data_IF_684547582339
#
_entry.id   IF_684547582339
#
_cell.length_a   1.000
_cell.length_b   1.000
_cell.length_c   1.000
_cell.angle_alpha   90.00
_cell.angle_beta   90.00
_cell.angle_gamma   90.00
#
_symmetry.space_group_name_H-M   'P 1'
#
loop_
_entity.id
_entity.type
_entity.pdbx_description
1 polymer ?
#
# COMPACT_ATOMS: atom_id res chain seq x y z
N UNK A 1 -54.68 -40.08 25.22
CA UNK A 1 -54.06 -38.61 25.12
C UNK A 1 -53.97 -37.93 25.55
N UNK A 2 -53.33 -38.29 26.86
CA UNK A 2 -52.57 -37.37 28.01
C UNK A 2 -50.86 -37.60 27.48
N UNK A 3 -50.25 -37.72 26.81
CA UNK A 3 -48.69 -37.81 26.22
C UNK A 3 -48.40 -36.48 25.42
N UNK A 4 -49.59 -36.32 24.56
CA UNK A 4 -48.68 -34.97 23.28
C UNK A 4 -48.88 -33.87 23.78
N UNK A 5 -50.14 -33.37 24.65
CA UNK A 5 -50.06 -32.08 25.04
C UNK A 5 -48.99 -31.90 26.26
N UNK A 6 -48.45 -32.26 26.96
CA UNK A 6 -47.46 -32.14 27.41
C UNK A 6 -46.08 -31.79 27.11
N UNK A 7 -45.84 -32.49 25.45
CA UNK A 7 -44.58 -32.49 24.84
C UNK A 7 -44.81 -30.70 24.13
N UNK A 8 -46.07 -30.39 23.63
CA UNK A 8 -46.17 -29.41 22.87
C UNK A 8 -45.72 -27.87 23.83
N UNK A 9 -46.14 -28.48 25.13
CA UNK A 9 -46.29 -27.37 25.86
C UNK A 9 -44.54 -27.04 26.29
N UNK A 10 -43.59 -27.78 26.13
CA UNK A 10 -42.37 -27.89 26.72
C UNK A 10 -41.48 -26.87 25.14
N UNK A 11 -42.12 -27.62 24.33
CA UNK A 11 -41.48 -27.01 23.09
C UNK A 11 -41.78 -25.32 22.93
N UNK A 12 -42.92 -24.73 23.03
CA UNK A 12 -43.42 -23.16 23.39
C UNK A 12 -42.60 -22.73 24.38
N UNK A 13 -42.66 -23.19 25.81
CA UNK A 13 -41.87 -22.69 27.21
C UNK A 13 -40.30 -22.62 26.13
N UNK A 14 -39.49 -23.35 25.27
CA UNK A 14 -38.44 -22.76 24.87
C UNK A 14 -38.43 -21.92 24.00
N UNK A 15 -39.37 -21.84 23.38
CA UNK A 15 -39.43 -20.93 21.93
C UNK A 15 -39.31 -19.39 22.88
N UNK A 16 -40.28 -19.12 23.96
CA UNK A 16 -40.23 -18.17 24.12
C UNK A 16 -39.58 -17.43 24.97
N UNK A 17 -38.81 -18.45 26.05
CA UNK A 17 -37.47 -18.13 26.55
C UNK A 17 -36.38 -17.73 25.59
N UNK A 18 -36.32 -17.94 23.84
CA UNK A 18 -34.79 -17.57 23.11
C UNK A 18 -35.69 -16.12 22.11
N UNK A 19 -37.02 -16.68 22.26
CA UNK A 19 -36.96 -14.73 22.01
C UNK A 19 -37.04 -13.44 23.29
N UNK A 20 -36.60 -14.24 24.30
CA UNK A 20 -36.70 -12.83 25.08
C UNK A 20 -35.00 -12.19 24.95
N UNK A 21 -34.22 -13.42 24.94
CA UNK A 21 -33.21 -13.13 25.01
C UNK A 21 -32.46 -12.54 24.20
N UNK A 22 -33.16 -12.75 22.63
CA UNK A 22 -32.45 -12.39 21.18
C UNK A 22 -33.14 -10.04 21.63
N UNK A 23 -34.11 -10.07 22.12
CA UNK A 23 -34.52 -8.58 22.23
C UNK A 23 -33.73 -8.23 23.72
N UNK A 24 -33.46 -8.73 24.77
CA UNK A 24 -32.28 -7.97 25.13
C UNK A 24 -31.04 -7.73 24.67
N UNK A 25 -30.54 -8.38 24.12
CA UNK A 25 -29.38 -8.35 23.03
C UNK A 25 -29.45 -7.60 22.15
N UNK A 26 -30.73 -7.01 21.33
CA UNK A 26 -31.04 -5.98 20.49
C UNK A 26 -30.78 -4.78 20.95
N UNK A 27 -31.27 -4.24 22.20
CA UNK A 27 -31.67 -3.24 23.10
C UNK A 27 -29.71 -2.58 23.49
N UNK A 28 -29.25 -3.48 23.39
CA UNK A 28 -27.61 -3.13 24.47
C UNK A 28 -27.04 -2.90 22.95
N UNK A 29 -27.17 -2.94 21.85
CA UNK A 29 -26.60 -2.85 20.73
C UNK A 29 -27.11 -1.82 20.29
N UNK A 30 -27.87 -0.99 20.52
CA UNK A 30 -28.81 -0.12 20.21
C UNK A 30 -28.38 1.16 21.13
N UNK A 31 -28.58 1.19 22.03
CA UNK A 31 -27.53 1.87 23.36
C UNK A 31 -25.82 1.93 22.85
N UNK A 32 -25.21 1.22 22.86
CA UNK A 32 -23.92 1.30 22.17
C UNK A 32 -23.60 2.29 21.05
N UNK A 33 -24.77 1.76 20.12
CA UNK A 33 -24.38 2.83 18.55
C UNK A 33 -24.96 3.95 18.75
N UNK A 34 -26.04 4.52 19.46
CA UNK A 34 -26.19 5.60 20.51
C UNK A 34 -24.99 6.63 21.36
N UNK A 35 -24.11 5.84 21.72
CA UNK A 35 -23.04 6.01 22.81
C UNK A 35 -21.80 6.76 21.37
N UNK A 36 -21.70 5.53 20.57
CA UNK A 36 -20.79 6.04 19.39
C UNK A 36 -20.60 6.89 18.56
N UNK A 37 -22.38 7.21 18.25
CA UNK A 37 -22.22 8.39 17.73
C UNK A 37 -22.01 9.73 18.38
N UNK A 38 -22.57 9.65 19.63
CA UNK A 38 -22.09 10.83 20.91
C UNK A 38 -20.43 11.19 20.46
N UNK A 39 -19.71 10.00 20.77
CA UNK A 39 -18.20 10.38 20.98
C UNK A 39 -17.53 10.79 19.81
N UNK A 40 -18.36 10.45 18.62
CA UNK A 40 -18.38 10.89 17.14
C UNK A 40 -18.66 12.29 16.54
N UNK A 41 -19.54 12.20 17.37
CA UNK A 41 -19.74 14.06 17.40
C UNK A 41 -18.90 14.97 18.07
N UNK A 42 -18.27 13.98 19.65
CA UNK A 42 -17.62 15.12 20.58
C UNK A 42 -16.61 15.05 20.06
N UNK A 43 -15.98 14.20 19.14
CA UNK A 43 -14.49 14.41 18.47
C UNK A 43 -14.52 15.40 17.20
N UNK A 44 -15.93 15.72 16.58
CA UNK A 44 -15.64 16.66 15.49
C UNK A 44 -15.95 17.97 16.12
N UNK A 45 -16.47 17.78 17.39
CA UNK A 45 -16.62 19.50 18.21
C UNK A 45 -15.29 19.68 18.30
N UNK A 46 -14.48 18.51 19.20
CA UNK A 46 -13.58 18.63 19.76
C UNK A 46 -12.12 19.40 18.32
N UNK A 47 -12.13 18.99 17.21
CA UNK A 47 -11.24 18.99 16.04
C UNK A 47 -11.25 20.58 15.52
N UNK A 48 -12.61 21.20 15.81
CA UNK A 48 -13.23 22.39 15.41
C UNK A 48 -13.26 23.70 16.08
N UNK A 49 -12.54 23.51 17.45
CA UNK A 49 -12.41 24.52 18.74
C UNK A 49 -10.70 24.50 19.32
N UNK A 50 -9.87 24.22 17.95
CA UNK A 50 -8.80 24.37 17.76
C UNK A 50 -7.78 25.50 17.01
N UNK A 51 -8.58 26.30 16.30
CA UNK A 51 -8.53 27.24 15.84
C UNK A 51 -8.11 29.05 15.85
N UNK A 52 -8.86 29.13 17.36
CA UNK A 52 -8.46 30.30 18.10
C UNK A 52 -7.14 30.41 19.42
N UNK A 53 -6.47 30.34 19.23
CA UNK A 53 -5.36 31.29 20.23
C UNK A 53 -4.03 30.97 19.58
N UNK A 54 -3.44 32.30 18.75
CA UNK A 54 -2.24 32.70 18.77
C UNK A 54 -0.94 32.91 19.97
N UNK A 55 -0.08 31.97 19.85
CA UNK A 55 1.37 32.20 20.26
C UNK A 55 2.04 32.06 19.07
N UNK A 56 3.08 33.48 19.18
CA UNK A 56 4.10 33.27 18.07
C UNK A 56 4.73 32.99 18.43
N UNK A 57 5.10 31.60 17.98
CA UNK A 57 6.92 31.31 17.94
C UNK A 57 7.53 31.71 16.59
N UNK A 58 8.71 31.54 15.93
CA UNK A 58 9.15 31.55 14.58
C UNK A 58 8.97 30.44 14.02
N UNK A 59 8.16 30.29 12.48
CA UNK A 59 8.19 28.90 11.75
C UNK A 59 9.35 28.73 11.38
N UNK A 60 10.37 28.11 11.82
CA UNK A 60 10.96 27.14 10.90
C UNK A 60 10.93 26.89 9.02
N UNK A 61 10.89 27.88 8.31
CA UNK A 61 10.76 28.00 7.15
C UNK A 61 11.49 26.42 6.54
N UNK A 62 10.53 25.65 6.56
CA UNK A 62 10.41 24.31 5.73
C UNK A 62 10.57 24.52 4.07
N UNK A 63 11.85 24.39 3.86
CA UNK A 63 12.01 24.52 2.33
C UNK A 63 12.25 23.72 2.03
N UNK A 64 11.39 23.26 0.95
CA UNK A 64 12.02 21.96 0.15
C UNK A 64 12.77 22.54 -0.60
N UNK A 65 14.45 21.46 -0.59
CA UNK A 65 15.60 22.05 -1.38
C UNK A 65 14.85 21.39 -2.97
N UNK A 66 15.75 22.79 -3.89
CA UNK A 66 15.27 22.68 -5.06
C UNK A 66 16.23 21.68 -6.03
N UNK A 67 16.21 21.66 -7.50
CA UNK A 67 16.60 20.67 -7.83
C UNK A 67 18.30 20.28 -8.11
N UNK A 68 18.68 19.25 -7.68
CA UNK A 68 20.16 18.92 -8.00
C UNK A 68 20.94 19.31 -6.55
N UNK A 69 20.27 19.65 -5.94
CA UNK A 69 20.89 19.77 -4.39
C UNK A 69 20.88 18.39 -3.79
N UNK A 70 22.29 18.11 -3.25
CA UNK A 70 22.62 16.84 -2.22
C UNK A 70 21.77 17.29 -0.94
N UNK A 71 20.66 16.45 -0.09
CA UNK A 71 20.59 16.37 0.91
C UNK A 71 20.92 15.36 1.76
N UNK A 72 20.77 15.79 2.78
CA UNK A 72 21.19 14.70 4.15
C UNK A 72 19.87 14.66 5.10
N UNK A 73 19.47 13.20 5.42
CA UNK A 73 18.95 13.74 6.61
C UNK A 73 19.25 12.30 7.82
N UNK A 74 19.20 12.53 8.92
CA UNK A 74 19.56 11.43 10.09
C UNK A 74 18.09 11.18 10.48
N UNK A 75 17.97 9.84 10.78
CA UNK A 75 16.77 9.09 11.42
C UNK A 75 17.17 8.14 12.29
N UNK A 76 17.00 8.34 13.74
CA UNK A 76 17.50 7.74 14.94
C UNK A 76 16.81 6.52 14.73
N UNK A 77 17.55 5.42 15.44
CA UNK A 77 17.26 3.75 15.76
C UNK A 77 15.54 4.12 16.58
N UNK A 78 14.52 2.95 15.62
CA UNK A 78 13.51 3.08 16.07
C UNK A 78 12.48 3.87 15.19
N UNK A 79 12.76 4.87 14.50
CA UNK A 79 11.85 5.89 14.09
C UNK A 79 11.85 6.21 12.66
N UNK A 80 11.02 6.66 12.18
CA UNK A 80 10.93 6.52 10.57
C UNK A 80 10.63 7.93 10.34
N UNK A 81 11.28 8.05 8.47
CA UNK A 81 11.22 10.05 8.55
C UNK A 81 10.38 9.40 6.88
N UNK A 82 9.93 10.76 6.36
CA UNK A 82 9.83 10.79 4.96
C UNK A 82 10.56 11.89 4.07
N UNK A 83 11.32 11.04 3.44
CA UNK A 83 12.14 12.15 2.12
C UNK A 83 11.41 12.79 1.27
N UNK A 84 11.52 13.59 0.89
CA UNK A 84 10.45 14.68 0.01
C UNK A 84 11.38 15.44 -1.08
N UNK A 85 10.40 15.59 -2.20
CA UNK A 85 10.82 16.10 -3.61
C UNK A 85 10.03 16.95 -4.45
N UNK A 86 10.16 18.06 -4.79
CA UNK A 86 9.35 18.38 -5.06
C UNK A 86 8.65 18.00 -6.56
N UNK A 87 6.98 18.13 -6.89
CA UNK A 87 6.48 17.46 -8.16
C UNK A 87 7.50 17.30 -9.76
N UNK A 88 7.31 16.36 -9.89
CA UNK A 88 8.13 16.25 -11.16
C UNK A 88 9.67 15.72 -10.76
N UNK A 89 10.18 15.53 -9.79
CA UNK A 89 11.49 14.86 -9.41
C UNK A 89 11.23 13.81 -8.40
N UNK A 90 12.09 12.69 -9.19
CA UNK A 90 12.34 11.45 -8.46
C UNK A 90 13.44 11.62 -7.50
N UNK A 91 13.49 10.72 -5.83
CA UNK A 91 14.54 10.81 -5.47
C UNK A 91 14.79 9.88 -5.52
N UNK A 92 16.43 9.97 -5.52
CA UNK A 92 17.75 8.87 -5.83
C UNK A 92 18.50 9.28 -4.63
N UNK A 93 18.92 7.98 -3.86
CA UNK A 93 19.83 7.72 -2.84
C UNK A 93 21.35 7.98 -3.41
N UNK A 94 22.25 8.76 -3.15
CA UNK A 94 23.68 8.50 -3.74
C UNK A 94 24.26 7.62 -2.66
N UNK A 95 24.48 7.71 -1.19
CA UNK A 95 24.51 6.80 -0.06
C UNK A 95 23.79 7.24 1.06
N UNK A 96 24.18 6.36 1.91
CA UNK A 96 23.74 5.86 3.08
C UNK A 96 24.67 5.09 4.00
N UNK A 97 23.79 5.34 5.22
CA UNK A 97 24.89 4.86 6.34
C UNK A 97 24.01 4.80 7.07
N UNK A 98 24.22 3.17 8.26
CA UNK A 98 23.55 3.28 9.39
C UNK A 98 24.52 2.96 10.93
N UNK A 99 24.60 3.07 11.52
CA UNK A 99 25.17 3.42 12.77
C UNK A 99 25.50 4.69 13.73
N UNK A 100 26.75 4.80 13.73
CA UNK A 100 27.36 6.54 15.08
C UNK A 100 28.70 6.66 14.59
N UNK A 101 28.94 7.68 14.12
CA UNK A 101 29.70 8.66 13.39
C UNK A 101 29.72 10.03 13.92
N UNK A 102 28.72 10.66 14.58
CA UNK A 102 28.31 11.80 15.23
C UNK A 102 27.59 12.25 16.23
N UNK A 103 27.23 13.09 16.79
CA UNK A 103 26.20 13.72 18.15
C UNK A 103 24.89 13.12 17.54
N UNK A 104 23.98 13.17 16.12
CA UNK A 104 22.85 12.89 15.43
C UNK A 104 22.05 11.52 16.78
N UNK A 105 21.00 12.14 17.06
CA UNK A 105 20.30 11.22 17.91
C UNK A 105 20.52 11.35 19.29
N UNK A 106 21.56 12.07 20.00
CA UNK A 106 22.05 11.65 21.48
C UNK A 106 21.91 12.87 22.04
N UNK A 107 21.39 12.91 23.47
CA UNK A 107 21.27 13.60 24.31
C UNK A 107 23.21 14.17 24.51
N UNK A 108 22.81 15.49 24.88
CA UNK A 108 24.13 16.30 24.66
C UNK A 108 25.58 15.91 25.25
N UNK A 109 25.47 15.15 26.34
CA UNK A 109 26.34 14.67 26.73
C UNK A 109 27.70 13.48 27.03
N UNK A 110 27.32 12.64 25.44
CA UNK A 110 27.94 11.34 25.38
C UNK A 110 29.66 12.17 24.81
N UNK A 111 30.69 11.54 25.91
CA UNK A 111 32.22 11.87 25.50
C UNK A 111 32.38 10.97 24.65
N UNK A 112 32.14 9.53 24.35
CA UNK A 112 33.11 8.97 23.68
C UNK A 112 31.89 8.59 22.23
N UNK A 113 32.50 9.01 21.57
CA UNK A 113 32.42 8.75 19.70
C UNK A 113 33.42 7.68 19.30
N UNK A 114 32.89 6.65 19.34
CA UNK A 114 33.76 5.33 18.36
C UNK A 114 32.75 4.91 17.09
N UNK A 115 33.44 5.67 16.08
CA UNK A 115 32.56 5.45 14.98
C UNK A 115 32.78 4.01 14.57
N UNK A 116 31.46 3.80 14.60
CA UNK A 116 31.02 2.35 14.54
C UNK A 116 29.14 2.15 13.50
N UNK A 117 29.47 1.74 12.36
CA UNK A 117 28.12 1.22 11.13
C UNK A 117 28.51 -0.05 10.41
N UNK A 118 27.24 -0.02 9.98
CA UNK A 118 27.29 -1.08 8.97
C UNK A 118 27.30 -0.85 7.25
N UNK A 119 28.35 -1.93 6.70
CA UNK A 119 28.74 -0.92 5.16
C UNK A 119 27.65 -1.82 4.67
N UNK A 120 27.14 -1.36 3.33
CA UNK A 120 25.94 -1.71 2.24
C UNK A 120 24.72 -1.25 2.59
N UNK A 121 24.81 -0.38 3.27
CA UNK A 121 23.25 0.13 3.80
C UNK A 121 22.57 0.82 2.54
N UNK A 122 23.16 1.40 1.81
CA UNK A 122 23.08 2.27 0.62
C UNK A 122 22.45 1.23 -0.50
N UNK A 123 23.10 0.18 -1.04
CA UNK A 123 22.52 -0.47 -1.68
C UNK A 123 20.77 -1.43 -1.04
N UNK A 124 21.05 -1.35 0.01
CA UNK A 124 19.96 -2.20 0.92
C UNK A 124 18.69 -1.29 0.49
N UNK A 125 18.61 0.20 0.74
CA UNK A 125 17.72 1.03 0.85
C UNK A 125 17.17 1.49 -0.48
N UNK A 126 18.30 1.42 -1.53
CA UNK A 126 18.11 1.28 -2.90
C UNK A 126 17.89 0.29 -3.32
N UNK A 127 17.58 -0.79 -3.06
CA UNK A 127 16.70 -1.68 -3.79
C UNK A 127 15.48 -2.03 -3.00
N UNK A 128 15.18 -1.53 -1.57
CA UNK A 128 14.04 -1.90 -0.51
C UNK A 128 13.28 -0.90 -0.76
N UNK A 129 13.36 0.87 -0.97
CA UNK A 129 12.49 1.74 -0.37
C UNK A 129 12.75 3.10 -1.39
N UNK A 130 13.59 3.52 -2.14
CA UNK A 130 13.42 4.54 -2.72
C UNK A 130 14.00 4.43 -4.62
N UNK A 131 14.03 3.15 -4.96
CA UNK A 131 15.11 3.06 -6.18
C UNK A 131 13.96 3.65 -7.18
N UNK A 132 13.84 4.73 -7.91
CA UNK A 132 13.17 5.22 -9.15
C UNK A 132 11.47 5.73 -8.25
N UNK A 133 11.88 5.48 -6.96
CA UNK A 133 9.99 5.70 -6.64
C UNK A 133 9.93 7.05 -6.02
N UNK A 134 8.72 7.62 -6.96
CA UNK A 134 8.30 8.95 -7.03
C UNK A 134 8.56 10.03 -6.09
N UNK A 135 8.02 10.99 -5.85
CA UNK A 135 8.86 12.49 -5.33
C UNK A 135 8.89 12.05 -3.16
N UNK A 136 8.06 11.18 -2.62
CA UNK A 136 7.85 10.71 -1.58
C UNK A 136 8.58 9.26 -0.80
N UNK A 137 9.55 9.09 -0.61
CA UNK A 137 9.71 8.13 0.14
C UNK A 137 9.99 7.78 1.45
N UNK A 138 9.37 7.17 2.66
CA UNK A 138 9.30 6.85 3.40
C UNK A 138 10.51 5.52 4.58
N UNK A 139 11.19 5.97 4.85
CA UNK A 139 12.24 4.79 5.66
C UNK A 139 12.50 5.02 6.97
N UNK A 140 12.55 3.42 7.45
CA UNK A 140 12.37 3.67 8.87
C UNK A 140 13.75 2.84 9.27
N UNK A 141 14.35 3.47 9.94
CA UNK A 141 15.81 3.49 10.87
C UNK A 141 15.54 2.39 11.84
N UNK A 142 15.72 1.24 10.98
CA UNK A 142 15.38 -0.05 11.97
C UNK A 142 16.71 -1.43 11.01
N UNK A 143 17.23 -1.61 11.91
CA UNK A 143 18.69 -2.58 11.30
C UNK A 143 17.96 -4.18 10.81
N UNK A 144 16.36 -3.94 10.57
CA UNK A 144 16.05 -5.33 9.98
C UNK A 144 15.35 -4.91 8.63
N UNK A 145 15.22 -3.23 8.32
CA UNK A 145 14.63 -2.53 7.99
C UNK A 145 15.90 -2.14 6.79
N UNK A 146 16.99 -1.97 7.35
CA UNK A 146 18.03 -1.31 6.78
C UNK A 146 19.20 -2.02 6.03
N UNK A 147 19.17 -3.17 6.61
CA UNK A 147 20.20 -3.97 6.79
C UNK A 147 20.18 -5.45 6.51
N UNK A 148 20.39 -6.39 5.55
CA UNK A 148 20.49 -8.14 5.96
C UNK A 148 21.43 -8.51 6.89
N UNK A 149 21.96 -7.69 7.54
CA UNK A 149 23.52 -8.34 8.15
C UNK A 149 22.82 -8.41 9.35
N UNK A 150 24.37 -9.21 10.03
CA UNK A 150 24.07 -9.82 11.48
C UNK A 150 24.82 -9.08 12.40
N UNK A 151 25.03 -9.23 13.86
CA UNK A 151 25.16 -8.57 14.62
C UNK A 151 27.08 -8.34 14.50
N UNK A 152 27.58 -9.11 13.70
CA UNK A 152 29.27 -8.72 13.37
C UNK A 152 29.39 -7.78 12.61
N UNK A 153 28.39 -7.67 11.47
CA UNK A 153 28.56 -6.42 10.56
C UNK A 153 28.64 -4.87 11.07
N UNK A 154 28.37 -4.97 12.36
CA UNK A 154 28.35 -3.30 12.59
C UNK A 154 29.41 -3.30 13.55
N UNK A 155 30.62 -3.38 12.81
CA UNK A 155 31.80 -3.20 13.44
C UNK A 155 32.03 -2.90 15.11
N UNK A 156 32.08 -2.13 15.54
CA UNK A 156 32.23 -2.66 16.99
C UNK A 156 30.85 -1.80 17.97
N UNK A 157 29.97 -1.31 17.07
CA UNK A 157 28.94 -1.07 17.45
C UNK A 157 27.98 -1.91 18.96
N UNK A 158 28.15 -1.49 19.95
CA UNK A 158 27.83 -2.32 21.10
C UNK A 158 26.08 -2.70 21.42
N UNK A 159 25.39 -3.26 21.74
CA UNK A 159 23.70 -3.36 22.06
C UNK A 159 23.84 -1.98 22.86
N UNK A 160 22.66 -1.17 22.40
CA UNK A 160 22.42 -0.14 23.49
C UNK A 160 22.92 1.40 22.69
N UNK A 161 23.99 0.81 22.04
CA UNK A 161 24.77 2.19 21.32
C UNK A 161 23.29 3.28 20.99
N UNK A 162 22.96 4.47 20.70
CA UNK A 162 22.32 5.51 19.62
C UNK A 162 22.41 5.42 18.52
N UNK A 163 22.19 4.26 17.68
CA UNK A 163 22.26 4.50 16.45
C UNK A 163 21.48 5.31 15.49
N UNK A 164 21.62 5.83 14.24
CA UNK A 164 21.01 6.68 13.47
C UNK A 164 20.84 5.83 11.69
N UNK A 165 20.26 6.29 11.32
CA UNK A 165 20.69 6.16 9.47
C UNK A 165 20.16 7.66 9.37
N UNK A 166 21.35 7.60 8.29
CA UNK A 166 21.81 9.49 7.18
C UNK A 166 21.49 8.67 6.11
N UNK A 167 20.95 9.42 5.30
CA UNK A 167 20.75 9.40 4.00
C UNK A 167 21.11 10.34 3.22
N UNK A 168 21.10 10.01 2.03
CA UNK A 168 22.31 11.33 1.22
C UNK A 168 21.34 11.09 -0.04
N UNK A 169 20.37 12.10 -0.68
CA UNK A 169 19.73 11.89 -1.60
C UNK A 169 20.00 13.29 -2.16
N UNK A 170 19.19 13.02 -3.58
CA UNK A 170 19.10 14.10 -4.51
C UNK A 170 18.07 13.91 -5.62
N UNK A 171 17.29 15.00 -5.35
CA UNK A 171 16.15 15.20 -6.54
C UNK A 171 16.46 15.27 -7.88
N UNK A 172 15.92 14.50 -8.56
CA UNK A 172 16.38 14.54 -10.21
C UNK A 172 15.36 14.68 -10.90
N UNK A 173 15.38 15.19 -11.97
CA UNK A 173 14.45 14.73 -12.86
C UNK A 173 13.98 14.13 -13.05
N UNK A 174 12.24 13.54 -13.05
CA UNK A 174 11.79 12.18 -13.86
C UNK A 174 11.80 12.57 -15.05
N UNK A 175 12.35 11.19 -16.26
CA UNK A 175 12.85 11.71 -17.82
C UNK A 175 11.75 11.64 -18.00
N UNK A 176 11.07 13.08 -18.52
CA UNK A 176 10.12 13.35 -19.41
C UNK A 176 10.24 12.91 -20.37
N UNK A 177 11.04 11.74 -20.94
CA UNK A 177 11.48 10.94 -22.26
C UNK A 177 10.36 10.24 -22.61
N UNK A 178 9.36 10.55 -22.49
CA UNK A 178 7.99 9.29 -23.36
C UNK A 178 8.16 7.81 -23.31
N UNK A 179 8.15 7.34 -21.93
CA UNK A 179 8.49 5.63 -22.03
C UNK A 179 7.22 5.30 -22.82
N UNK A 180 7.75 5.36 -24.26
CA UNK A 180 6.42 4.91 -25.02
C UNK A 180 6.18 3.52 -24.14
N UNK A 181 4.34 3.89 -24.05
CA UNK A 181 3.59 3.32 -23.22
C UNK A 181 4.20 1.58 -22.91
N UNK A 182 4.87 1.24 -21.95
CA UNK A 182 5.41 -0.04 -21.75
C UNK A 182 3.94 -0.75 -22.37
N UNK A 183 4.73 -1.83 -23.17
CA UNK A 183 3.82 -3.07 -23.78
C UNK A 183 2.98 -3.99 -23.07
N UNK A 184 2.67 -3.63 -21.58
CA UNK A 184 2.13 -4.05 -20.29
C UNK A 184 0.53 -4.12 -20.55
N UNK A 185 0.31 -3.75 -21.73
CA UNK A 185 -1.40 -3.52 -22.06
C UNK A 185 -1.62 -4.11 -23.00
N UNK A 186 -2.95 -4.81 -22.91
CA UNK A 186 -3.73 -5.78 -24.04
C UNK A 186 -4.31 -4.96 -23.97
N UNK A 187 -4.65 -4.56 -25.40
CA UNK A 187 -5.87 -4.05 -26.23
C UNK A 187 -6.66 -5.33 -26.75
N UNK A 188 -7.67 -5.41 -26.56
CA UNK A 188 -8.75 -6.24 -26.89
C UNK A 188 -10.00 -5.44 -27.82
N UNK A 189 -10.63 -6.07 -28.39
CA UNK A 189 -11.64 -5.94 -29.15
C UNK A 189 -13.04 -5.66 -28.30
N UNK A 190 -13.43 -4.44 -28.34
CA UNK A 190 -15.25 -4.24 -27.36
C UNK A 190 -14.60 -3.45 -26.15
N UNK A 191 -15.53 -3.44 -25.30
CA UNK A 191 -15.83 -2.75 -24.07
C UNK A 191 -16.03 -3.53 -22.60
N UNK A 192 -15.71 -2.95 -21.59
CA UNK A 192 -16.58 -3.48 -20.31
C UNK A 192 -17.82 -2.37 -19.98
N UNK A 193 -18.97 -2.74 -19.35
CA UNK A 193 -19.69 -2.18 -19.51
C UNK A 193 -19.58 -1.32 -17.53
N UNK A 194 -20.30 -0.10 -17.35
CA UNK A 194 -20.40 0.64 -16.36
C UNK A 194 -18.59 1.49 -16.26
N UNK A 195 -18.28 1.41 -17.19
CA UNK A 195 -17.09 2.61 -17.01
C UNK A 195 -17.95 3.94 -16.80
N UNK A 196 -16.69 5.03 -16.55
CA UNK A 196 -17.08 6.27 -15.78
C UNK A 196 -16.57 7.27 -17.13
N UNK A 197 -17.76 7.97 -17.29
CA UNK A 197 -16.75 8.57 -18.54
C UNK A 197 -16.05 9.54 -18.11
N UNK A 198 -14.72 9.65 -18.67
CA UNK A 198 -13.29 10.49 -18.61
C UNK A 198 -13.58 11.71 -19.40
N UNK A 199 -13.33 11.41 -20.60
CA UNK A 199 -13.69 11.93 -21.77
C UNK A 199 -14.45 11.86 -22.67
N UNK A 200 -14.42 12.85 -24.23
CA UNK A 200 -15.78 12.33 -25.08
C UNK A 200 -14.48 13.14 -26.50
N UNK A 201 -14.39 13.41 -27.57
CA UNK A 201 -14.07 13.94 -28.63
C UNK A 201 -12.74 13.61 -28.61
N UNK A 202 -11.69 12.49 -27.97
CA UNK A 202 -10.79 12.39 -27.83
C UNK A 202 -10.18 11.12 -28.56
N UNK A 203 -8.85 11.15 -29.21
CA UNK A 203 -8.07 9.51 -29.44
C UNK A 203 -7.95 8.61 -28.63
N UNK A 204 -7.73 7.51 -28.94
CA UNK A 204 -7.69 6.63 -27.65
C UNK A 204 -6.17 6.80 -27.28
N UNK A 205 -5.21 7.21 -27.94
CA UNK A 205 -3.91 7.20 -27.24
C UNK A 205 -3.84 8.15 -25.84
N UNK A 206 -4.72 9.13 -26.38
CA UNK A 206 -5.06 10.30 -25.26
C UNK A 206 -5.66 9.56 -24.31
N UNK A 207 -6.91 9.12 -24.38
CA UNK A 207 -7.81 8.23 -23.61
C UNK A 207 -7.14 7.80 -22.26
N UNK A 208 -6.01 6.53 -23.36
CA UNK A 208 -4.79 5.91 -22.05
C UNK A 208 -4.01 6.99 -21.31
N UNK A 209 -3.47 7.81 -21.79
CA UNK A 209 -2.77 8.83 -21.15
C UNK A 209 -3.42 9.11 -19.97
N UNK A 210 -4.98 9.59 -20.03
CA UNK A 210 -5.56 10.31 -18.82
C UNK A 210 -6.05 9.37 -17.81
N UNK A 211 -5.91 8.11 -18.32
CA UNK A 211 -5.71 6.85 -17.64
C UNK A 211 -4.80 6.80 -16.43
N UNK A 212 -3.43 6.76 -17.39
CA UNK A 212 -2.29 6.53 -16.45
C UNK A 212 -1.94 7.73 -15.80
N UNK A 213 -2.72 9.06 -15.89
CA UNK A 213 -2.65 10.28 -14.91
C UNK A 213 -3.46 10.02 -13.61
N UNK A 214 -4.57 9.05 -13.69
CA UNK A 214 -5.03 8.98 -12.03
C UNK A 214 -5.49 7.73 -11.68
N UNK A 215 -4.85 7.78 -10.45
CA UNK A 215 -4.86 6.93 -9.77
C UNK A 215 -5.10 5.36 -9.73
N UNK A 216 -7.08 5.78 -9.53
CA UNK A 216 -7.66 4.72 -9.62
C UNK A 216 -8.16 4.35 -10.91
N UNK A 217 -7.36 4.61 -11.80
CA UNK A 217 -7.91 3.61 -13.52
C UNK A 217 -7.18 2.65 -13.94
N UNK A 218 -7.94 1.63 -13.86
CA UNK A 218 -7.40 0.38 -13.38
C UNK A 218 -7.24 -0.21 -15.21
N UNK A 219 -8.22 0.57 -15.91
CA UNK A 219 -8.56 0.14 -17.58
C UNK A 219 -9.64 1.38 -18.03
N UNK A 220 -9.03 1.40 -19.61
CA UNK A 220 -10.35 2.20 -20.52
C UNK A 220 -10.80 1.15 -21.31
N UNK A 221 -12.16 1.57 -21.46
CA UNK A 221 -12.77 1.55 -22.89
C UNK A 221 -12.92 2.66 -23.81
N UNK A 222 -12.51 2.56 -24.70
CA UNK A 222 -12.93 3.61 -26.14
C UNK A 222 -13.50 2.96 -27.32
N UNK A 223 -14.57 4.15 -27.34
CA UNK A 223 -15.63 3.92 -28.65
C UNK A 223 -14.87 4.92 -29.77
N UNK A 224 -14.82 4.14 -30.47
CA UNK A 224 -14.44 4.79 -32.10
C UNK A 224 -15.29 6.53 -32.75
N UNK A 225 -16.34 5.86 -32.54
CA UNK A 225 -17.09 6.72 -32.55
C UNK A 225 -17.69 8.24 -31.73
N UNK A 226 -17.49 9.30 -32.20
CA UNK A 226 -17.32 9.82 -30.95
C UNK A 226 -16.14 10.17 -30.40
N UNK A 227 -15.09 8.97 -30.10
CA UNK A 227 -14.25 9.09 -29.00
C UNK A 227 -13.98 9.36 -28.18
N UNK A 228 -15.47 8.78 -27.58
CA UNK A 228 -15.56 8.37 -26.34
C UNK A 228 -14.39 7.31 -25.15
N UNK A 229 -14.29 8.28 -24.22
CA UNK A 229 -12.94 7.16 -23.50
C UNK A 229 -14.30 7.10 -22.35
N UNK A 230 -13.93 5.76 -21.59
CA UNK A 230 -14.48 5.81 -20.28
C UNK A 230 -13.27 4.91 -19.35
N UNK A 231 -13.50 5.11 -18.16
CA UNK A 231 -12.34 4.59 -16.99
C UNK A 231 -13.23 3.13 -16.52
N UNK A 232 -12.10 2.78 -16.44
CA UNK A 232 -12.60 1.53 -14.77
C UNK A 232 -12.07 1.84 -13.56
N UNK A 233 -12.36 1.66 -12.36
CA UNK A 233 -11.68 0.94 -11.33
C UNK A 233 -11.61 0.01 -11.15
N UNK A 234 -11.01 0.02 -9.59
CA UNK A 234 -11.10 -1.25 -8.92
C UNK A 234 -12.37 -2.57 -9.02
N UNK A 235 -13.61 -1.94 -8.81
CA UNK A 235 -15.14 -2.23 -9.04
C UNK A 235 -14.98 -3.14 -10.45
N UNK A 236 -15.09 -2.23 -11.23
CA UNK A 236 -15.25 -2.63 -13.00
C UNK A 236 -14.08 -3.08 -13.71
N UNK A 237 -12.95 -2.71 -13.65
CA UNK A 237 -11.99 -2.74 -14.50
C UNK A 237 -11.45 -4.93 -14.99
N UNK A 238 -12.30 -5.50 -13.86
CA UNK A 238 -12.01 -6.93 -14.56
C UNK A 238 -14.13 -7.32 -14.88
N UNK A 239 -14.59 -6.80 -15.38
CA UNK A 239 -16.00 -7.00 -15.97
C UNK A 239 -15.90 -7.44 -16.90
N UNK A 240 -16.65 -8.52 -17.25
CA UNK A 240 -16.64 -9.10 -18.80
C UNK A 240 -16.97 -8.06 -20.12
N UNK A 241 -15.84 -8.85 -20.74
CA UNK A 241 -15.58 -7.94 -21.80
C UNK A 241 -16.87 -8.63 -23.10
N UNK A 242 -17.71 -7.41 -23.46
CA UNK A 242 -18.60 -7.20 -24.69
C UNK A 242 -17.76 -7.07 -26.09
N UNK A 243 -17.93 -7.79 -26.42
CA UNK A 243 -17.59 -7.32 -27.70
C UNK A 243 -17.98 -6.60 -29.28
N UNK A 244 -17.44 -5.29 -29.45
CA UNK A 244 -18.39 -4.57 -30.29
C UNK A 244 -17.48 -4.05 -31.29
N UNK A 245 -18.13 -3.81 -32.68
CA UNK A 245 -17.29 -3.14 -33.60
C UNK A 245 -16.99 -1.81 -33.11
N UNK A 246 -15.70 -1.06 -33.53
CA UNK A 246 -15.21 0.27 -32.71
C UNK A 246 -15.44 0.63 -31.33
N UNK A 247 -15.41 -0.38 -30.98
CA UNK A 247 -14.92 -0.39 -28.89
C UNK A 247 -13.98 -1.11 -29.31
N UNK A 248 -12.44 -0.46 -28.56
CA UNK A 248 -11.34 -1.16 -28.21
C UNK A 248 -11.17 -1.10 -26.53
N UNK A 249 -10.73 -2.16 -25.78
CA UNK A 249 -10.76 -1.57 -24.15
C UNK A 249 -9.07 -2.18 -23.75
N UNK A 250 -8.69 -1.45 -23.16
CA UNK A 250 -6.93 -1.16 -22.85
C UNK A 250 -7.14 -1.43 -21.29
N UNK A 251 -6.45 -2.62 -20.78
CA UNK A 251 -6.04 -2.32 -19.33
C UNK A 251 -4.71 -2.82 -18.98
N UNK A 252 -4.32 -2.01 -17.29
CA UNK A 252 -3.76 -1.80 -17.03
C UNK A 252 -2.80 -2.74 -15.55
N UNK A 253 -3.99 -3.90 -15.51
CA UNK A 253 -4.07 -5.09 -14.90
C UNK A 253 -4.50 -6.14 -15.52
N UNK A 254 -4.35 -7.55 -14.99
CA UNK A 254 -4.35 -8.80 -15.51
C UNK A 254 -5.91 -9.14 -14.47
N UNK A 255 -6.39 -9.83 -15.51
CA UNK A 255 -8.21 -10.47 -15.13
C UNK A 255 -8.45 -11.38 -15.18
N UNK A 256 -8.95 -12.09 -14.93
CA UNK A 256 -9.63 -14.07 -15.21
C UNK A 256 -8.54 -14.85 -16.07
N UNK A 257 -8.96 -15.45 -17.05
CA UNK A 257 -8.18 -16.15 -17.67
C UNK A 257 -6.72 -15.71 -18.28
N UNK A 258 -6.29 -14.52 -17.84
CA UNK A 258 -4.81 -14.17 -17.88
C UNK A 258 -4.03 -13.99 -17.45
N UNK A 259 -4.70 -14.52 -15.63
CA UNK A 259 -3.63 -15.14 -14.76
C UNK A 259 -3.21 -16.52 -14.20
N UNK A 260 -2.08 -16.18 -13.81
CA UNK A 260 -1.28 -17.56 -14.44
C UNK A 260 -1.87 -18.35 -13.20
N UNK A 261 -2.22 -19.97 -13.22
CA UNK A 261 -3.11 -20.61 -12.71
C UNK A 261 -2.37 -21.16 -11.38
N UNK A 262 -1.25 -20.31 -10.72
CA UNK A 262 -0.54 -20.43 -9.32
C UNK A 262 -1.43 -19.55 -8.20
N UNK A 263 -2.09 -18.13 -9.09
CA UNK A 263 -2.69 -17.15 -8.51
C UNK A 263 -4.07 -17.15 -8.48
N UNK A 264 -4.68 -16.73 -7.48
CA UNK A 264 -6.03 -16.43 -7.52
C UNK A 264 -6.47 -15.00 -7.93
N UNK A 265 -7.78 -14.62 -8.41
CA UNK A 265 -8.23 -13.36 -8.79
C UNK A 265 -7.65 -12.44 -8.51
N UNK A 266 -7.08 -11.46 -8.62
CA UNK A 266 -6.53 -10.22 -8.49
C UNK A 266 -7.88 -9.74 -7.52
N UNK A 267 -6.99 -9.24 -6.68
CA UNK A 267 -7.81 -8.36 -5.53
C UNK A 267 -7.62 -6.47 -5.65
N UNK A 268 -7.96 -5.59 -6.55
CA UNK A 268 -7.53 -4.66 -7.18
C UNK A 268 -8.04 -3.90 -6.57
N UNK A 269 -7.59 -2.83 -6.33
CA UNK A 269 -7.16 -1.65 -5.48
C UNK A 269 -6.75 -1.91 -4.02
N UNK A 270 -6.24 -2.84 -3.65
CA UNK A 270 -5.48 -3.02 -2.50
C UNK A 270 -3.89 -3.80 -2.25
N UNK A 271 -3.35 -4.10 -1.51
CA UNK A 271 -2.27 -4.26 -1.24
C UNK A 271 -1.93 -4.71 0.10
N UNK A 272 -0.96 -5.48 0.29
CA UNK A 272 -0.39 -6.01 1.56
C UNK A 272 1.03 -5.30 2.25
N UNK A 273 1.29 -5.25 3.29
CA UNK A 273 2.63 -4.87 3.49
C UNK A 273 3.71 -5.96 3.56
N UNK A 274 5.26 -5.25 3.33
CA UNK A 274 5.93 -5.81 3.25
C UNK A 274 6.40 -6.10 1.86
N UNK A 275 7.01 -6.92 1.43
CA UNK A 275 7.44 -7.41 0.41
C UNK A 275 8.67 -6.95 -0.10
N UNK A 276 9.28 -7.82 -1.31
CA UNK A 276 10.27 -7.29 -1.74
C UNK A 276 9.84 -7.00 -3.36
N UNK A 277 10.53 -5.78 -3.44
CA UNK A 277 10.43 -5.09 -5.04
C UNK A 277 11.39 -5.85 -5.68
N UNK A 278 11.15 -5.85 -6.79
CA UNK A 278 11.73 -6.51 -7.96
C UNK A 278 12.14 -5.63 -9.32
N UNK A 279 13.47 -5.30 -9.01
CA UNK A 279 13.33 -4.99 -10.67
C UNK A 279 13.84 -4.99 -11.63
N UNK A 280 13.60 -4.21 -12.61
CA UNK A 280 13.38 -4.36 -14.28
C UNK A 280 11.31 -5.15 -14.32
N UNK A 281 11.02 -4.88 -13.95
CA UNK A 281 9.20 -5.69 -13.95
C UNK A 281 8.58 -4.69 -14.03
N UNK A 282 8.15 -4.10 -14.89
CA UNK A 282 7.66 -3.05 -15.06
C UNK A 282 5.99 -3.01 -15.53
N UNK A 283 5.67 -4.63 -15.46
CA UNK A 283 4.56 -5.02 -15.98
C UNK A 283 3.60 -5.96 -14.96
N UNK A 284 2.60 -6.46 -15.00
CA UNK A 284 1.63 -7.11 -14.26
C UNK A 284 2.14 -8.42 -14.81
N UNK A 285 2.39 -9.08 -16.09
CA UNK A 285 2.76 -10.39 -16.43
C UNK A 285 3.68 -10.83 -16.30
N UNK A 286 4.64 -10.50 -16.77
CA UNK A 286 6.46 -10.48 -16.33
C UNK A 286 6.54 -10.12 -14.57
N UNK A 287 5.60 -9.62 -14.13
CA UNK A 287 6.01 -9.81 -12.28
C UNK A 287 5.34 -11.16 -11.76
N UNK A 288 4.45 -11.87 -12.33
CA UNK A 288 3.65 -12.50 -11.79
C UNK A 288 4.27 -13.77 -12.41
N UNK A 289 4.92 -13.85 -14.01
CA UNK A 289 5.74 -15.30 -13.91
C UNK A 289 7.26 -15.22 -13.13
N UNK A 290 7.59 -14.19 -12.79
CA UNK A 290 9.07 -13.77 -11.83
C UNK A 290 8.69 -14.43 -10.71
N UNK A 291 7.40 -14.20 -10.17
CA UNK A 291 7.13 -14.78 -8.99
C UNK A 291 6.82 -16.29 -8.93
N UNK A 292 6.46 -16.89 -10.18
CA UNK A 292 6.31 -18.38 -10.41
C UNK A 292 7.64 -19.02 -10.74
N UNK A 293 8.08 -18.37 -11.04
CA UNK A 293 9.87 -18.70 -11.02
C UNK A 293 10.46 -18.85 -9.59
N UNK A 294 10.14 -18.52 -8.43
CA UNK A 294 10.41 -18.57 -7.23
C UNK A 294 9.72 -19.37 -6.41
N UNK A 295 9.70 -20.03 -5.54
CA UNK A 295 9.24 -21.17 -5.29
C UNK A 295 8.95 -20.50 -4.13
N UNK A 296 9.44 -20.00 -3.53
CA UNK A 296 8.81 -19.32 -2.09
C UNK A 296 8.17 -18.16 -2.27
N UNK A 297 7.77 -17.46 -3.69
CA UNK A 297 6.88 -16.37 -3.80
C UNK A 297 5.62 -16.74 -3.64
N UNK A 298 4.45 -16.14 -2.79
CA UNK A 298 3.44 -16.85 -2.52
C UNK A 298 2.52 -15.78 -2.98
N UNK A 299 2.66 -14.07 -2.97
CA UNK A 299 1.66 -13.15 -4.02
C UNK A 299 2.58 -12.54 -4.66
N UNK A 300 1.99 -11.39 -5.17
CA UNK A 300 2.34 -10.19 -6.23
C UNK A 300 1.64 -9.17 -5.62
N UNK A 301 2.10 -7.80 -5.66
CA UNK A 301 2.02 -6.97 -5.44
C UNK A 301 2.29 -6.09 -6.80
N UNK A 302 1.71 -5.09 -7.56
CA UNK A 302 1.75 -4.08 -8.36
C UNK A 302 1.50 -2.81 -7.80
N UNK A 303 2.02 -1.72 -7.96
CA UNK A 303 1.38 -0.59 -7.69
C UNK A 303 1.83 0.01 -9.27
N UNK A 304 0.25 0.31 -9.83
CA UNK A 304 0.20 0.88 -10.97
C UNK A 304 0.49 2.26 -11.44
N UNK A 305 0.90 3.44 -10.80
CA UNK A 305 1.35 4.61 -10.24
C UNK A 305 3.50 4.25 -10.85
N UNK A 306 3.43 4.05 -10.00
CA UNK A 306 5.45 3.51 -10.12
C UNK A 306 5.85 2.67 -10.93
N UNK A 307 4.77 1.61 -11.08
CA UNK A 307 4.59 0.65 -12.41
C UNK A 307 5.98 -0.42 -11.15
N UNK A 308 5.95 -0.22 -10.02
CA UNK A 308 6.59 -1.15 -8.48
C UNK A 308 6.18 -2.78 -8.92
N UNK A 309 7.04 -3.35 -8.98
CA UNK A 309 6.70 -5.23 -8.64
C UNK A 309 7.00 -5.22 -7.37
N UNK A 310 6.13 -6.25 -6.47
CA UNK A 310 6.25 -6.21 -4.78
C UNK A 310 6.31 -7.78 -5.13
N UNK A 311 6.79 -8.76 -4.16
CA UNK A 311 6.68 -10.24 -4.46
C UNK A 311 6.85 -10.42 -2.91
N UNK A 312 6.30 -11.93 -2.70
CA UNK A 312 5.94 -11.74 -0.97
C UNK A 312 6.25 -13.37 -0.61
N UNK A 313 6.79 -13.24 -0.34
CA UNK A 313 7.46 -14.85 0.31
C UNK A 313 7.08 -15.23 1.59
N UNK A 314 7.14 -14.05 2.36
CA UNK A 314 6.19 -14.06 3.64
C UNK A 314 4.76 -14.70 3.95
N UNK A 315 4.39 -16.04 4.77
CA UNK A 315 3.13 -16.25 4.47
C UNK A 315 1.86 -15.02 5.58
N UNK A 316 2.64 -14.61 6.30
CA UNK A 316 1.46 -13.40 6.43
C UNK A 316 1.61 -12.07 5.91
N UNK A 317 2.39 -11.56 5.07
CA UNK A 317 2.39 -10.95 3.80
C UNK A 317 1.78 -11.41 2.99
N UNK A 318 1.79 -12.44 2.59
CA UNK A 318 1.48 -12.97 1.05
C UNK A 318 -0.31 -13.75 1.36
N UNK A 319 -0.79 -13.54 2.27
CA UNK A 319 -1.86 -14.81 2.93
C UNK A 319 -2.76 -13.82 3.83
N UNK A 320 -2.19 -12.82 4.65
CA UNK A 320 -2.95 -12.26 5.57
C UNK A 320 -3.88 -11.01 4.94
N UNK A 321 -4.56 -10.00 5.86
CA UNK A 321 -5.31 -9.22 5.29
C UNK A 321 -4.48 -7.86 4.20
N UNK A 322 -5.33 -8.06 3.49
CA UNK A 322 -5.01 -6.68 2.46
C UNK A 322 -5.57 -5.61 3.27
N UNK A 323 -5.30 -4.51 2.41
CA UNK A 323 -5.60 -2.77 2.75
C UNK A 323 -5.35 -2.63 1.59
N UNK A 324 -7.05 -1.12 2.08
CA UNK A 324 -7.37 -0.55 0.39
C UNK A 324 -6.20 0.42 0.08
N UNK A 325 -5.88 0.18 -1.26
CA UNK A 325 -4.42 0.99 -1.66
C UNK A 325 -5.19 0.84 -3.17
N UNK A 326 -5.98 2.27 -4.00
CA UNK A 326 -6.62 2.60 -4.91
C UNK A 326 -5.81 2.31 -6.37
N UNK A 327 -4.59 2.39 -6.32
CA UNK A 327 -3.78 1.91 -7.65
C UNK A 327 -2.80 1.11 -7.51
N UNK A 328 -2.99 0.03 -6.53
CA UNK A 328 -2.45 -1.15 -6.56
C UNK A 328 -3.44 -2.42 -7.01
N UNK A 329 -2.98 -3.80 -7.11
CA UNK A 329 -3.45 -4.51 -7.68
C UNK A 329 -2.46 -5.95 -7.23
N UNK A 330 -3.39 -6.63 -6.14
CA UNK A 330 -2.62 -7.61 -5.82
C UNK A 330 -3.24 -8.86 -5.96
N UNK A 331 -2.18 -9.85 -6.18
CA UNK A 331 -2.44 -11.60 -7.12
C UNK A 331 -1.80 -11.89 -5.79
N UNK A 332 -2.87 -13.12 -5.09
CA UNK A 332 -2.51 -13.94 -4.32
C UNK A 332 -2.50 -15.48 -4.77
N UNK A 333 -1.11 -15.83 -4.13
CA UNK A 333 -1.26 -17.24 -4.75
C UNK A 333 -2.24 -18.19 -4.48
N UNK A 334 -2.48 -19.17 -4.76
CA UNK A 334 -3.50 -20.20 -4.47
C UNK A 334 -3.05 -21.22 -3.47
N UNK A 335 -1.73 -21.15 -3.35
CA UNK A 335 -0.96 -21.91 -2.07
C UNK A 335 -1.02 -21.25 -1.07
N UNK A 336 -1.57 -20.23 -0.81
CA UNK A 336 -1.48 -19.63 0.89
C UNK A 336 -2.01 -20.52 1.60
N UNK A 337 -1.14 -20.57 2.28
CA UNK A 337 -1.88 -21.52 3.68
C UNK A 337 -2.97 -20.81 4.54
N UNK A 338 -4.00 -21.38 4.76
CA UNK A 338 -4.95 -20.88 5.86
C UNK A 338 -4.53 -19.95 6.95
N UNK A 339 -4.02 -18.95 7.10
CA UNK A 339 -3.64 -18.13 8.58
C UNK A 339 -4.34 -18.40 9.45
N UNK A 340 -4.45 -19.52 10.26
CA UNK A 340 -5.79 -19.42 11.48
C UNK A 340 -5.02 -18.63 12.26
N UNK A 341 -5.51 -17.48 12.28
CA UNK A 341 -4.84 -16.00 13.32
C UNK A 341 -5.30 -15.14 13.46
N UNK A 342 -6.09 -14.37 13.91
CA UNK A 342 -6.12 -13.10 14.58
C UNK A 342 -4.55 -12.48 14.84
N UNK A 343 -4.18 -11.52 14.40
CA UNK A 343 -3.04 -11.09 14.26
C UNK A 343 -2.42 -10.72 15.73
N UNK A 344 -1.29 -11.73 16.15
CA UNK A 344 -1.07 -11.28 17.16
C UNK A 344 -0.79 -10.08 17.79
N UNK A 345 -1.54 -9.43 18.86
CA UNK A 345 -1.55 -8.07 18.98
C UNK A 345 -2.59 -7.27 18.92
N UNK A 346 -3.90 -7.94 18.38
CA UNK A 346 -5.31 -7.84 18.54
C UNK A 346 -6.35 -8.83 19.72
N UNK A 347 -5.71 -8.62 20.94
CA UNK A 347 -6.81 -9.13 22.01
C UNK A 347 -7.35 -7.78 22.44
N UNK A 348 -8.84 -7.95 21.73
CA UNK A 348 -9.83 -6.35 22.76
C UNK A 348 -9.41 -6.68 24.53
N UNK A 349 -9.01 -5.55 24.76
CA UNK A 349 -8.80 -5.34 26.41
C UNK A 349 -10.55 -6.59 26.95
N UNK A 350 -9.61 -6.82 27.90
CA UNK A 350 -11.15 -7.69 28.71
C UNK A 350 -11.71 -6.46 29.28
N UNK A 351 -13.19 -6.79 29.58
CA UNK A 351 -13.60 -5.27 30.47
C UNK A 351 -13.11 -5.41 32.30
#
# INVERSE_FOLDING_TARGET
MHSLTSKLLLLFAVFTWRADVLVVQCLDLQTELERLKAIAQALLAASMSQSEAGASTPSENVTTPGPGLMQTMNICDGHQETLRCDEGFAIKINDAFYGRDDEACVPSNSSNLENCGAPGVASALIGKYCQNSGNECTIAALPSAVTNLTAGDFGNCTMGDPLYLRVNYTCEPVPTGNPGIPSCTTEHEGYIPNGILLKDGVQMEECKQQCDSIASCMAVSYFTNGGVCNMHTADTACGSLVMSAGALHYKRIICGDSIPSSFESALIGARSYGGIKVANQTCPEPCLRACEAIPECRAVGFDLNTRECHMYTSPMEACGTTYVASHWAFYKGRNCPRVAGTPPGCTPAQP
#
